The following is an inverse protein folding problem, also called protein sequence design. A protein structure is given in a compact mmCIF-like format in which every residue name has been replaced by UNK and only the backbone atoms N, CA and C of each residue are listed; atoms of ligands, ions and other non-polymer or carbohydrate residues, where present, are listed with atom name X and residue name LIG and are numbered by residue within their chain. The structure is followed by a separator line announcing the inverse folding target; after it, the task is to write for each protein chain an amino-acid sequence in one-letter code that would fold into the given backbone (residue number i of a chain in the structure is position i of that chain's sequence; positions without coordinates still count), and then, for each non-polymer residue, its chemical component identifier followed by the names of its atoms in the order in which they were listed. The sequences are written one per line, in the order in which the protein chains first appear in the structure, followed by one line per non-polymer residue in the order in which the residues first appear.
data_IF_632620909708
#
_entry.id   IF_632620909708
#
_cell.length_a   1.000
_cell.length_b   1.000
_cell.length_c   1.000
_cell.angle_alpha   90.00
_cell.angle_beta   90.00
_cell.angle_gamma   90.00
#
_symmetry.space_group_name_H-M   'P 1'
#
loop_
_entity.id
_entity.type
_entity.pdbx_description
1 polymer ?
#
# COMPACT_ATOMS: atom_id res chain seq x y z
N UNK A 1 -26.03 -18.99 64.54
CA UNK A 1 -25.40 -18.08 63.31
C UNK A 1 -24.59 -19.40 62.71
N UNK A 2 -25.02 -20.09 61.46
CA UNK A 2 -24.47 -20.44 60.79
C UNK A 2 -23.88 -19.99 59.73
N UNK A 3 -22.26 -20.00 59.27
CA UNK A 3 -21.86 -19.62 58.06
C UNK A 3 -21.50 -20.62 57.07
N UNK A 4 -21.33 -21.37 56.10
CA UNK A 4 -21.02 -21.65 54.80
C UNK A 4 -19.91 -21.32 54.12
N UNK A 5 -18.41 -21.70 54.24
CA UNK A 5 -17.50 -21.16 53.31
C UNK A 5 -17.28 -22.38 52.52
N UNK A 6 -18.15 -22.17 50.88
CA UNK A 6 -17.72 -22.87 50.38
C UNK A 6 -16.41 -22.92 50.07
N UNK A 7 -15.63 -23.30 49.48
CA UNK A 7 -14.44 -23.67 48.72
C UNK A 7 -14.67 -23.76 47.27
N UNK A 8 -14.35 -22.39 46.69
CA UNK A 8 -14.66 -21.86 45.42
C UNK A 8 -14.12 -23.22 44.51
N UNK A 9 -14.52 -23.70 43.38
CA UNK A 9 -14.34 -24.35 42.59
C UNK A 9 -12.63 -24.40 42.45
N UNK A 10 -11.71 -25.34 42.09
CA UNK A 10 -10.23 -25.07 42.05
C UNK A 10 -10.12 -24.46 40.61
N UNK A 11 -9.54 -23.29 40.71
CA UNK A 11 -9.09 -23.00 39.12
C UNK A 11 -8.32 -23.92 38.17
N UNK A 12 -9.00 -25.02 36.84
CA UNK A 12 -8.45 -25.63 36.22
C UNK A 12 -6.96 -24.82 35.82
N UNK A 13 -5.92 -24.99 36.54
CA UNK A 13 -4.64 -24.94 36.61
C UNK A 13 -3.85 -26.12 35.41
N UNK A 14 -3.96 -25.35 34.43
CA UNK A 14 -3.07 -26.06 33.29
C UNK A 14 -3.80 -25.37 31.55
N UNK A 15 -2.29 -24.66 31.38
CA UNK A 15 -3.01 -23.41 29.97
C UNK A 15 -3.68 -22.19 31.06
N UNK A 16 -3.23 -21.24 30.33
CA UNK A 16 -4.66 -19.77 30.74
C UNK A 16 -4.74 -19.91 28.95
N UNK A 17 -5.95 -20.01 28.88
CA UNK A 17 -6.78 -20.43 27.35
C UNK A 17 -6.59 -19.44 26.51
N UNK A 18 -6.73 -18.11 27.55
CA UNK A 18 -6.83 -16.79 26.71
C UNK A 18 -5.36 -16.59 26.20
N UNK A 19 -5.03 -15.98 24.81
CA UNK A 19 -3.54 -15.90 23.71
C UNK A 19 -4.17 -13.96 23.96
N UNK A 20 -2.66 -13.53 23.36
CA UNK A 20 -2.65 -12.52 23.30
C UNK A 20 -2.49 -11.29 24.90
N UNK A 21 -2.21 -11.98 25.82
CA UNK A 21 -2.39 -11.36 27.04
C UNK A 21 -3.90 -11.17 27.93
N UNK A 22 -4.95 -11.71 26.83
CA UNK A 22 -6.34 -11.65 27.46
C UNK A 22 -6.80 -11.58 28.99
N UNK A 23 -7.68 -10.79 29.13
CA UNK A 23 -7.85 -11.80 31.05
C UNK A 23 -8.64 -12.60 30.79
N UNK A 24 -8.24 -13.93 31.68
CA UNK A 24 -9.24 -15.18 31.63
C UNK A 24 -10.15 -15.06 32.98
N UNK A 25 -11.46 -14.65 32.49
CA UNK A 25 -12.69 -14.15 33.50
C UNK A 25 -13.21 -15.53 33.67
N UNK A 26 -13.16 -15.81 34.82
CA UNK A 26 -14.21 -17.38 35.40
C UNK A 26 -15.82 -17.30 35.17
N UNK A 27 -16.37 -18.03 35.45
CA UNK A 27 -17.88 -18.07 35.43
C UNK A 27 -18.16 -19.20 36.55
N UNK A 28 -18.37 -18.90 37.64
CA UNK A 28 -18.46 -19.82 38.72
C UNK A 28 -19.49 -20.91 38.28
N UNK A 29 -21.10 -19.64 37.87
CA UNK A 29 -22.26 -20.79 38.28
C UNK A 29 -22.43 -21.82 36.48
N UNK A 30 -21.55 -21.83 35.77
CA UNK A 30 -21.78 -21.83 34.35
C UNK A 30 -20.73 -23.24 34.15
N UNK A 31 -19.99 -23.34 35.48
CA UNK A 31 -18.99 -24.11 34.89
C UNK A 31 -17.90 -23.75 33.68
N UNK A 32 -18.13 -22.62 33.49
CA UNK A 32 -17.19 -21.74 31.98
C UNK A 32 -16.52 -20.81 32.35
N UNK A 33 -15.84 -20.62 30.99
CA UNK A 33 -14.84 -19.22 31.17
C UNK A 33 -15.12 -18.39 29.77
N UNK A 34 -15.07 -17.29 30.18
CA UNK A 34 -14.59 -16.11 28.81
C UNK A 34 -13.12 -15.48 28.78
N UNK A 35 -12.65 -15.08 27.34
CA UNK A 35 -11.63 -14.01 27.98
C UNK A 35 -12.03 -12.62 27.76
N UNK A 36 -11.68 -11.84 28.11
CA UNK A 36 -11.51 -10.37 28.14
C UNK A 36 -10.55 -10.16 27.02
N UNK A 37 -10.77 -10.15 25.75
CA UNK A 37 -9.84 -9.41 24.85
C UNK A 37 -9.36 -8.01 25.24
N UNK A 38 -7.97 -7.86 24.98
CA UNK A 38 -7.33 -6.53 24.78
C UNK A 38 -7.95 -5.81 23.37
N UNK A 39 -7.58 -4.30 23.47
CA UNK A 39 -8.67 -4.02 21.96
C UNK A 39 -7.57 -3.97 20.86
N UNK A 40 -8.45 -4.16 19.89
CA UNK A 40 -7.44 -4.48 18.56
C UNK A 40 -7.32 -6.21 18.61
N UNK A 41 -8.03 -6.76 19.57
CA UNK A 41 -7.98 -8.97 19.57
C UNK A 41 -9.50 -9.02 19.47
N UNK A 42 -9.87 -10.51 18.90
CA UNK A 42 -11.22 -11.10 19.20
C UNK A 42 -11.04 -12.70 19.35
N UNK A 43 -12.19 -12.87 19.06
CA UNK A 43 -12.14 -14.65 19.12
C UNK A 43 -12.57 -15.31 20.41
N UNK A 44 -13.03 -16.67 20.48
CA UNK A 44 -12.94 -17.12 21.81
C UNK A 44 -12.28 -17.00 23.21
N UNK A 45 -10.88 -17.20 21.82
CA UNK A 45 -9.69 -17.35 23.69
C UNK A 45 -8.89 -15.69 22.83
N UNK A 46 -9.54 -14.59 22.18
CA UNK A 46 -8.57 -13.51 21.70
C UNK A 46 -7.38 -13.94 20.75
N UNK A 47 -7.25 -14.86 20.15
CA UNK A 47 -6.11 -15.29 18.97
C UNK A 47 -5.88 -15.08 17.81
N UNK A 48 -7.15 -13.88 17.62
CA UNK A 48 -7.18 -13.25 16.50
C UNK A 48 -7.00 -11.52 16.55
N UNK A 49 -6.58 -10.87 15.75
CA UNK A 49 -6.34 -9.75 15.81
C UNK A 49 -4.99 -8.95 16.14
N UNK A 50 -4.58 -7.79 15.97
CA UNK A 50 -3.82 -7.16 16.38
C UNK A 50 -3.77 -5.81 15.90
N UNK A 51 -4.31 -5.33 15.25
CA UNK A 51 -5.11 -4.25 14.06
C UNK A 51 -3.67 -4.19 13.16
N UNK A 52 -3.15 -5.21 12.93
CA UNK A 52 -1.97 -5.18 11.63
C UNK A 52 -2.30 -4.61 10.38
N UNK A 53 -3.45 -4.67 9.86
CA UNK A 53 -4.25 -4.30 8.80
C UNK A 53 -5.75 -4.21 8.78
N UNK A 54 -6.12 -3.27 7.72
CA UNK A 54 -7.42 -2.99 7.88
C UNK A 54 -8.50 -4.17 7.87
N UNK A 55 -8.00 -5.46 7.63
CA UNK A 55 -8.71 -6.73 7.15
C UNK A 55 -9.00 -7.04 8.75
N UNK A 56 -7.57 -6.86 9.52
CA UNK A 56 -7.64 -7.64 11.29
C UNK A 56 -8.70 -6.74 11.91
N UNK A 57 -8.47 -5.08 11.26
CA UNK A 57 -10.32 -4.60 12.14
C UNK A 57 -11.32 -4.53 11.80
N UNK A 58 -11.52 -4.81 10.35
CA UNK A 58 -13.00 -5.83 9.90
C UNK A 58 -13.01 -6.87 10.57
N UNK A 59 -12.23 -7.97 10.64
CA UNK A 59 -12.14 -8.95 11.32
C UNK A 59 -13.19 -9.08 12.17
N UNK A 60 -12.25 -8.42 13.40
CA UNK A 60 -12.68 -8.19 14.64
C UNK A 60 -14.18 -7.46 15.14
N UNK A 61 -13.92 -6.05 13.96
CA UNK A 61 -15.07 -5.45 13.95
C UNK A 61 -15.98 -5.68 12.44
N UNK A 62 -16.69 -6.26 12.06
CA UNK A 62 -17.14 -6.57 10.67
C UNK A 62 -18.39 -4.81 10.53
N UNK A 63 -18.80 -4.43 11.25
CA UNK A 63 -19.50 -2.64 11.31
C UNK A 63 -18.37 -2.08 10.88
N UNK A 64 -17.34 -1.93 10.99
CA UNK A 64 -16.10 -0.98 10.76
C UNK A 64 -16.67 -0.22 9.69
N UNK A 65 -16.45 1.35 9.85
CA UNK A 65 -16.75 2.51 8.72
C UNK A 65 -15.55 2.39 8.34
N UNK A 66 -15.71 3.47 7.90
CA UNK A 66 -14.44 4.18 6.89
C UNK A 66 -13.85 5.14 7.63
N UNK A 67 -12.44 5.25 7.88
CA UNK A 67 -11.91 6.82 8.82
C UNK A 67 -10.70 6.07 8.94
N UNK A 68 -9.98 6.67 9.82
CA UNK A 68 -8.42 6.87 10.15
C UNK A 68 -8.43 5.70 11.48
N UNK A 69 -7.47 4.77 11.40
CA UNK A 69 -7.41 3.82 12.19
C UNK A 69 -5.87 3.69 12.28
N UNK A 70 -5.11 3.26 13.97
CA UNK A 70 -3.98 3.06 13.66
C UNK A 70 -3.70 1.73 13.64
N UNK A 71 -2.54 1.03 12.94
CA UNK A 71 -2.20 -0.33 12.26
C UNK A 71 -0.83 -0.20 12.85
N UNK A 72 -0.26 -1.37 12.93
CA UNK A 72 0.65 -2.29 12.94
C UNK A 72 1.39 -2.92 12.29
N UNK A 73 1.73 -2.72 10.75
CA UNK A 73 1.79 -4.16 9.72
C UNK A 73 2.84 -5.12 10.17
N UNK A 74 3.92 -4.89 10.75
CA UNK A 74 5.42 -5.28 11.29
C UNK A 74 5.25 -5.77 12.93
N UNK A 75 4.19 -5.47 13.84
CA UNK A 75 3.48 -5.54 14.90
C UNK A 75 4.84 -5.36 16.04
N UNK A 76 3.83 -5.99 17.18
CA UNK A 76 4.60 -5.42 18.53
C UNK A 76 5.91 -5.87 18.58
N UNK A 77 7.05 -4.81 19.01
CA UNK A 77 8.11 -4.30 18.96
C UNK A 77 9.00 -4.25 17.85
N UNK A 78 8.15 -4.19 16.83
CA UNK A 78 8.60 -3.16 15.24
C UNK A 78 8.64 -1.68 15.49
N UNK A 79 8.67 -1.35 14.33
CA UNK A 79 8.09 0.02 14.36
C UNK A 79 7.34 0.47 14.96
N UNK A 80 7.49 2.04 15.16
CA UNK A 80 5.82 2.72 15.50
C UNK A 80 4.99 2.12 14.95
N UNK A 81 3.17 1.97 15.68
CA UNK A 81 2.47 1.69 14.69
C UNK A 81 1.84 3.03 13.87
N UNK A 82 1.57 3.25 12.59
CA UNK A 82 0.83 4.46 12.12
C UNK A 82 -0.28 4.40 11.77
N UNK A 83 -0.80 5.80 11.95
CA UNK A 83 -2.13 6.32 11.88
C UNK A 83 -2.78 6.15 9.99
N UNK A 84 -3.60 5.54 9.21
CA UNK A 84 -3.80 5.34 8.12
C UNK A 84 -5.52 5.52 7.73
N UNK A 85 -5.60 5.90 6.26
CA UNK A 85 -6.96 5.71 5.99
C UNK A 85 -7.41 4.40 5.78
N UNK A 86 -8.54 3.82 6.54
CA UNK A 86 -9.11 2.90 5.33
C UNK A 86 -10.23 2.98 5.45
N UNK A 87 -10.34 2.88 3.64
CA UNK A 87 -11.72 2.90 3.13
C UNK A 87 -12.78 1.54 3.36
N UNK A 88 -13.34 1.01 4.18
CA UNK A 88 -14.04 0.02 4.64
C UNK A 88 -15.43 -0.49 4.03
N UNK A 89 -15.79 0.41 2.51
CA UNK A 89 -16.76 0.25 1.75
C UNK A 89 -16.04 0.10 0.44
N UNK A 90 -15.00 0.09 0.31
CA UNK A 90 -13.99 -0.15 -0.82
C UNK A 90 -14.28 -1.95 -1.39
N UNK A 91 -13.55 -2.33 -2.93
CA UNK A 91 -13.86 -4.24 -2.69
C UNK A 91 -15.01 -4.77 -2.23
N UNK A 92 -16.19 -3.86 -2.53
CA UNK A 92 -17.37 -4.98 -2.00
C UNK A 92 -17.35 -4.97 -0.01
N UNK A 93 -16.62 -3.75 -0.01
CA UNK A 93 -16.75 -3.76 1.82
C UNK A 93 -16.28 -4.46 2.80
N UNK A 94 -14.77 -5.38 1.74
CA UNK A 94 -13.52 -5.45 2.22
C UNK A 94 -12.34 -5.04 3.21
N UNK A 95 -12.89 -3.49 2.21
CA UNK A 95 -11.98 -2.26 2.22
C UNK A 95 -10.70 -1.89 2.06
N UNK A 96 -9.76 -1.21 2.07
CA UNK A 96 -8.35 -0.85 1.50
C UNK A 96 -7.89 0.32 2.31
N UNK A 97 -6.93 -0.35 2.94
CA UNK A 97 -5.85 0.88 3.65
C UNK A 97 -5.06 1.83 2.46
N UNK A 98 -5.43 3.55 2.58
CA UNK A 98 -4.88 4.08 1.93
C UNK A 98 -3.97 4.84 2.77
N UNK A 99 -2.73 4.97 1.67
CA UNK A 99 -1.78 5.78 1.92
C UNK A 99 -1.30 6.92 0.81
N UNK A 100 -2.00 8.19 0.83
CA UNK A 100 -1.26 9.38 0.75
C UNK A 100 0.24 9.69 0.54
N UNK A 101 0.47 10.78 -0.25
CA UNK A 101 1.75 11.45 -0.79
C UNK A 101 1.99 12.64 -1.16
N UNK A 102 2.67 13.46 -1.36
CA UNK A 102 3.08 14.54 -1.69
C UNK A 102 2.83 14.75 -3.37
N UNK A 103 2.68 13.81 -4.20
CA UNK A 103 3.18 14.12 -5.61
C UNK A 103 1.76 13.40 -6.60
N UNK A 104 0.33 13.60 -5.95
CA UNK A 104 -1.23 13.23 -6.81
C UNK A 104 -1.41 14.27 -7.40
N UNK A 105 -0.89 15.67 -7.18
CA UNK A 105 -1.53 16.12 -8.50
C UNK A 105 -1.00 16.40 -9.19
N UNK A 106 -0.97 16.67 -10.80
CA UNK A 106 -0.32 16.94 -12.35
C UNK A 106 0.79 18.00 -11.44
N UNK A 107 2.14 17.54 -12.03
CA UNK A 107 2.90 18.75 -12.01
C UNK A 107 3.37 19.15 -13.30
N UNK A 108 3.39 20.29 -13.35
CA UNK A 108 4.00 20.49 -14.66
C UNK A 108 5.66 20.55 -14.67
N UNK A 109 6.31 19.94 -15.40
CA UNK A 109 7.86 19.52 -15.84
C UNK A 109 7.98 20.05 -16.89
N UNK A 110 9.48 21.38 -17.35
CA UNK A 110 9.28 21.70 -18.64
C UNK A 110 11.05 22.37 -18.13
N UNK A 111 11.76 22.45 -19.59
CA UNK A 111 12.87 22.76 -19.06
C UNK A 111 14.37 22.00 -18.79
N UNK A 112 13.76 20.46 -18.28
CA UNK A 112 14.91 19.64 -18.18
C UNK A 112 15.12 18.52 -19.68
N UNK A 113 16.06 18.60 -20.53
CA UNK A 113 16.19 18.19 -21.34
C UNK A 113 16.98 16.63 -21.48
N UNK A 114 18.34 16.97 -20.35
CA UNK A 114 19.39 15.70 -19.92
C UNK A 114 17.77 14.80 -19.30
N UNK A 115 18.90 13.53 -19.63
CA UNK A 115 17.81 12.19 -19.15
C UNK A 115 17.79 12.43 -17.59
N UNK A 116 17.38 11.78 -16.65
CA UNK A 116 16.37 12.44 -15.56
C UNK A 116 16.96 13.68 -14.84
N UNK A 117 16.77 14.38 -16.00
CA UNK A 117 17.80 15.53 -14.99
C UNK A 117 16.68 16.13 -14.14
N UNK A 118 15.14 16.07 -14.59
CA UNK A 118 14.45 16.90 -13.43
C UNK A 118 14.24 15.72 -12.24
N UNK A 119 13.99 15.74 -11.35
CA UNK A 119 13.72 14.83 -10.13
C UNK A 119 12.94 14.97 -8.98
N UNK A 120 11.96 14.49 -8.68
CA UNK A 120 10.80 14.42 -7.75
C UNK A 120 10.52 13.36 -6.79
N UNK A 121 11.40 13.69 -5.46
CA UNK A 121 11.31 12.57 -4.06
C UNK A 121 9.89 12.59 -4.08
N UNK A 122 9.31 11.26 -3.49
CA UNK A 122 7.80 11.29 -3.34
C UNK A 122 7.89 10.84 -1.74
N UNK A 123 7.01 11.96 -1.07
CA UNK A 123 6.69 11.81 0.17
C UNK A 123 5.76 11.22 0.65
N UNK A 124 5.44 10.14 1.57
CA UNK A 124 4.50 9.52 1.80
C UNK A 124 4.00 10.36 3.11
N UNK A 125 2.64 10.77 3.89
CA UNK A 125 2.47 11.45 4.54
C UNK A 125 2.06 10.09 6.20
N UNK A 126 3.12 10.88 6.70
CA UNK A 126 2.29 10.09 8.73
C UNK A 126 3.22 8.81 8.53
N UNK A 127 3.93 8.26 7.86
CA UNK A 127 4.23 6.88 7.81
C UNK A 127 6.11 6.67 7.42
N UNK A 128 6.76 5.62 7.45
CA UNK A 128 7.97 5.39 6.80
C UNK A 128 8.11 4.47 5.73
N UNK A 129 9.42 4.47 5.02
CA UNK A 129 9.60 3.68 3.69
C UNK A 129 9.74 2.17 4.76
N UNK A 130 10.36 2.23 5.81
CA UNK A 130 10.16 0.37 6.01
C UNK A 130 9.15 0.46 6.72
N UNK A 131 7.87 0.99 7.18
CA UNK A 131 6.50 0.27 7.52
C UNK A 131 5.57 0.50 6.33
N UNK A 132 5.88 1.08 5.49
CA UNK A 132 4.98 0.74 3.93
C UNK A 132 5.37 -0.53 3.92
N UNK A 133 6.79 -0.67 3.17
CA UNK A 133 7.49 -1.87 2.70
C UNK A 133 6.47 -3.30 3.72
N UNK A 134 6.52 -3.52 5.03
CA UNK A 134 5.43 -4.34 5.86
C UNK A 134 4.32 -4.29 5.48
N UNK A 135 3.46 -3.31 5.13
CA UNK A 135 2.32 -2.80 5.07
C UNK A 135 2.13 -3.83 3.29
N UNK A 136 3.13 -3.18 2.87
CA UNK A 136 3.17 -3.73 1.04
C UNK A 136 3.56 -5.21 1.12
N UNK A 137 4.14 -5.91 2.15
CA UNK A 137 4.44 -7.35 2.40
C UNK A 137 3.02 -8.26 3.09
N UNK A 138 2.54 -7.56 4.03
CA UNK A 138 1.44 -7.82 4.93
C UNK A 138 0.12 -8.20 4.31
N UNK A 139 0.23 -7.21 2.77
CA UNK A 139 -1.01 -7.23 2.36
C UNK A 139 -1.42 -7.75 1.07
N UNK A 140 -2.67 -8.45 1.09
CA UNK A 140 -2.81 -9.88 -0.03
C UNK A 140 -2.85 -9.14 -1.29
N UNK A 141 -2.92 -7.72 -1.61
CA UNK A 141 -3.18 -7.39 -2.81
C UNK A 141 -2.52 -5.86 -2.42
N UNK A 142 -1.69 -4.96 -3.46
CA UNK A 142 -1.69 -4.03 -3.31
C UNK A 142 -1.09 -3.36 -4.67
N UNK A 143 -1.63 -1.88 -4.91
CA UNK A 143 -1.53 -1.30 -5.83
C UNK A 143 -1.25 -0.06 -5.97
N UNK A 144 -0.59 0.74 -6.71
CA UNK A 144 0.01 2.05 -6.69
C UNK A 144 -0.23 2.73 -8.16
N UNK A 145 -1.27 3.78 -8.16
CA UNK A 145 -1.09 4.34 -9.66
C UNK A 145 -0.35 5.14 -10.33
N UNK A 146 0.00 5.47 -11.68
CA UNK A 146 0.49 6.45 -11.92
C UNK A 146 0.12 6.67 -14.04
N UNK A 147 -0.42 8.43 -13.23
CA UNK A 147 -0.50 8.75 -15.06
C UNK A 147 0.46 9.78 -15.29
N UNK A 148 0.68 9.64 -16.12
CA UNK A 148 1.87 10.36 -17.35
C UNK A 148 1.29 11.38 -18.41
N UNK A 149 1.64 12.21 -18.92
CA UNK A 149 0.74 13.18 -19.96
C UNK A 149 1.79 14.04 -20.22
N UNK A 150 2.36 13.85 -21.79
CA UNK A 150 3.23 14.66 -22.59
C UNK A 150 2.58 15.68 -23.61
N UNK A 151 3.46 16.57 -24.00
CA UNK A 151 3.64 17.11 -25.38
C UNK A 151 5.02 17.37 -26.06
N UNK A 152 4.96 16.70 -27.14
CA UNK A 152 6.78 16.53 -27.48
C UNK A 152 7.50 16.53 -26.92
N UNK A 153 7.07 14.99 -26.29
CA UNK A 153 8.23 14.63 -25.21
C UNK A 153 8.18 13.55 -25.14
N UNK A 154 9.36 12.54 -25.41
CA UNK A 154 9.41 11.43 -25.26
C UNK A 154 10.00 10.56 -23.95
N UNK A 155 9.52 9.41 -23.65
CA UNK A 155 10.23 8.91 -22.60
C UNK A 155 10.77 8.06 -22.73
N UNK A 156 10.78 6.90 -23.74
CA UNK A 156 11.72 5.93 -24.24
C UNK A 156 11.78 6.47 -25.69
N UNK A 157 13.59 6.29 -25.87
CA UNK A 157 13.82 6.31 -27.76
C UNK A 157 15.17 5.30 -27.84
N UNK A 158 14.85 5.11 -29.18
CA UNK A 158 15.52 3.84 -29.58
C UNK A 158 16.30 3.18 -28.41
N UNK A 159 15.17 2.49 -26.83
CA UNK A 159 16.33 1.68 -26.45
C UNK A 159 16.63 2.71 -24.68
N UNK A 160 16.67 3.77 -25.35
CA UNK A 160 17.25 4.75 -24.12
C UNK A 160 15.67 4.78 -23.10
N UNK A 161 15.69 4.86 -22.13
CA UNK A 161 15.09 5.94 -21.10
C UNK A 161 15.71 7.44 -21.03
N UNK A 162 14.52 8.09 -21.25
CA UNK A 162 14.61 9.80 -20.76
C UNK A 162 14.33 10.19 -19.44
N UNK A 163 13.48 9.33 -19.00
CA UNK A 163 12.52 9.43 -17.49
C UNK A 163 12.31 7.63 -17.03
N UNK A 164 12.13 7.75 -15.60
CA UNK A 164 12.08 6.49 -14.63
C UNK A 164 11.27 6.70 -13.55
N UNK A 165 10.66 6.12 -13.14
CA UNK A 165 10.30 5.94 -11.27
C UNK A 165 11.62 5.45 -10.65
N UNK A 166 11.63 5.80 -9.75
CA UNK A 166 13.13 4.65 -8.46
C UNK A 166 11.87 3.86 -7.67
N UNK A 167 12.81 3.05 -7.37
CA UNK A 167 11.84 1.84 -6.64
C UNK A 167 12.51 2.15 -5.31
N UNK A 168 11.24 1.46 -4.17
CA UNK A 168 11.83 1.63 -2.95
C UNK A 168 13.24 1.28 -2.27
N UNK A 169 13.86 0.46 -3.29
CA UNK A 169 15.25 -0.74 -3.36
C UNK A 169 16.42 0.41 -4.19
N UNK A 170 15.79 1.91 -4.43
CA UNK A 170 17.15 2.51 -5.04
C UNK A 170 17.52 1.93 -6.67
N UNK A 171 16.82 1.36 -7.18
CA UNK A 171 16.47 1.04 -8.59
C UNK A 171 16.14 1.38 -9.51
N UNK A 172 16.30 1.54 -10.60
CA UNK A 172 15.75 2.86 -11.61
C UNK A 172 14.84 1.59 -12.46
N UNK A 173 13.62 1.95 -12.40
CA UNK A 173 12.92 0.92 -13.40
C UNK A 173 12.81 1.41 -14.78
N UNK A 174 12.25 0.37 -15.35
CA UNK A 174 12.55 0.27 -16.85
C UNK A 174 11.11 -0.02 -17.42
N UNK A 175 9.93 0.11 -16.77
CA UNK A 175 8.88 -0.53 -16.77
C UNK A 175 8.06 0.36 -16.65
N UNK A 176 6.99 0.83 -16.64
CA UNK A 176 5.46 1.70 -16.32
C UNK A 176 4.40 0.80 -15.90
N UNK A 177 3.55 1.90 -14.94
CA UNK A 177 2.21 1.38 -14.83
C UNK A 177 1.20 0.31 -15.39
N UNK A 178 0.57 -0.71 -15.61
CA UNK A 178 0.27 -1.60 -15.79
C UNK A 178 1.27 -2.09 -17.18
N UNK A 179 2.09 -2.39 -16.99
CA UNK A 179 2.48 -2.92 -18.28
C UNK A 179 3.40 -4.57 -17.71
N UNK A 180 2.92 -4.76 -16.55
CA UNK A 180 3.25 -6.21 -15.61
C UNK A 180 4.78 -6.63 -15.76
N UNK A 181 5.96 -5.05 -15.46
CA UNK A 181 7.60 -5.16 -15.49
C UNK A 181 7.94 -5.60 -16.69
N UNK A 182 7.27 -5.58 -17.65
CA UNK A 182 7.56 -5.70 -18.96
C UNK A 182 8.82 -4.20 -19.59
N UNK A 183 9.95 -5.15 -19.69
CA UNK A 183 10.73 -3.64 -19.86
C UNK A 183 10.22 -2.24 -21.26
N UNK A 184 10.42 -1.24 -21.26
CA UNK A 184 10.13 -0.18 -22.12
C UNK A 184 8.39 -0.11 -22.68
N UNK A 185 7.64 -0.02 -21.54
CA UNK A 185 6.40 -0.33 -22.20
C UNK A 185 5.74 0.10 -20.94
N UNK A 186 4.30 0.95 -21.42
CA UNK A 186 3.41 1.27 -20.64
C UNK A 186 2.28 0.23 -21.09
N UNK A 187 1.18 0.49 -20.44
CA UNK A 187 -0.22 -0.14 -20.72
C UNK A 187 -0.50 -0.16 -21.95
N UNK A 188 -0.44 0.78 -23.01
CA UNK A 188 -0.70 0.88 -24.48
C UNK A 188 -0.11 -0.34 -25.66
N UNK A 189 0.93 -0.23 -24.68
CA UNK A 189 2.04 -1.09 -25.55
C UNK A 189 2.58 -2.53 -25.34
N UNK A 190 1.33 -2.97 -24.53
CA UNK A 190 1.09 -4.29 -24.26
C UNK A 190 0.49 -5.15 -25.42
N UNK A 191 -0.62 -6.46 -25.72
CA UNK A 191 -0.63 -7.11 -26.36
C UNK A 191 -1.83 -7.22 -27.19
N UNK A 192 -2.55 -5.60 -27.18
CA UNK A 192 -3.10 -4.97 -28.51
C UNK A 192 -3.01 -4.09 -28.84
N UNK A 193 -1.51 -3.49 -28.40
CA UNK A 193 -0.58 -1.74 -29.15
C UNK A 193 -1.98 -0.82 -29.59
N UNK A 194 -2.73 -0.40 -28.06
CA UNK A 194 -3.44 0.85 -28.31
C UNK A 194 -2.74 2.24 -28.31
N UNK A 195 -1.36 2.16 -28.34
CA UNK A 195 -0.53 3.47 -28.51
C UNK A 195 -1.12 3.83 -30.15
N UNK A 196 -1.22 5.21 -29.86
CA UNK A 196 -1.29 6.31 -31.07
C UNK A 196 -0.51 6.11 -32.28
N UNK A 197 0.76 5.60 -31.89
CA UNK A 197 1.40 4.59 -33.05
C UNK A 197 2.07 2.69 -32.36
N UNK A 198 1.85 2.30 -33.50
CA UNK A 198 1.62 0.68 -33.14
C UNK A 198 3.53 0.27 -32.51
N UNK A 199 4.36 1.07 -33.14
CA UNK A 199 5.69 0.98 -33.70
C UNK A 199 5.89 1.35 -32.20
N UNK A 200 5.24 1.59 -31.29
CA UNK A 200 5.97 2.55 -29.76
C UNK A 200 5.69 1.50 -28.65
N UNK A 201 6.33 1.38 -27.73
CA UNK A 201 6.17 0.90 -26.48
C UNK A 201 5.09 1.59 -25.51
N UNK A 202 4.81 3.30 -25.71
CA UNK A 202 4.14 4.28 -24.88
C UNK A 202 3.51 5.36 -25.94
N UNK A 203 2.76 5.85 -25.18
CA UNK A 203 2.28 7.23 -25.87
C UNK A 203 3.01 8.07 -26.38
N UNK A 204 4.02 8.37 -25.50
CA UNK A 204 4.66 9.47 -25.51
C UNK A 204 6.04 9.39 -26.55
N UNK A 205 6.42 8.52 -27.15
CA UNK A 205 7.42 7.93 -27.73
C UNK A 205 6.73 8.20 -28.86
N UNK A 206 5.49 8.71 -29.71
CA UNK A 206 5.45 9.30 -30.77
C UNK A 206 6.09 10.87 -31.01
N UNK A 207 6.06 11.15 -29.98
CA UNK A 207 6.68 12.95 -29.80
C UNK A 207 6.68 13.66 -30.67
N UNK A 208 5.28 13.93 -30.74
CA UNK A 208 4.32 15.04 -31.80
C UNK A 208 3.86 16.00 -30.61
N UNK A 209 3.49 17.34 -31.47
CA UNK A 209 2.64 18.64 -30.78
C UNK A 209 0.91 18.38 -29.95
N UNK A 210 1.14 16.96 -29.92
CA UNK A 210 -0.43 16.55 -29.53
C UNK A 210 -0.23 16.21 -27.48
N UNK A 211 -1.53 16.59 -27.03
CA UNK A 211 -1.27 16.35 -25.20
C UNK A 211 -1.27 14.57 -26.17
N UNK A 212 -0.70 13.58 -25.38
CA UNK A 212 -0.90 12.27 -25.02
C UNK A 212 -0.38 12.00 -23.73
N UNK A 213 -1.04 10.76 -23.30
CA UNK A 213 -1.42 10.78 -21.79
C UNK A 213 -0.96 8.71 -21.76
N UNK A 214 -0.52 8.40 -20.99
CA UNK A 214 -1.13 6.84 -20.36
C UNK A 214 -0.81 6.65 -19.09
N UNK A 215 -1.41 5.44 -18.62
CA UNK A 215 -1.46 5.31 -17.19
C UNK A 215 -1.74 3.75 -16.81
N UNK A 216 -1.01 3.80 -15.24
CA UNK A 216 -2.06 2.27 -15.29
C UNK A 216 -1.26 2.05 -13.65
N UNK A 217 -1.35 0.51 -13.15
CA UNK A 217 -0.98 0.66 -11.56
C UNK A 217 0.26 -0.10 -11.65
N UNK A 218 0.85 -0.14 -10.47
CA UNK A 218 1.51 -1.28 -10.40
C UNK A 218 1.22 -1.79 -9.63
N UNK A 219 1.42 -3.11 -9.55
CA UNK A 219 0.97 -4.49 -9.06
C UNK A 219 2.47 -5.24 -8.32
N UNK A 220 3.88 -5.06 -8.27
CA UNK A 220 5.45 -5.80 -7.92
C UNK A 220 5.42 -5.24 -6.66
N UNK A 221 4.71 -5.62 -5.83
CA UNK A 221 5.07 -5.29 -3.92
C UNK A 221 6.31 -5.13 -3.87
N UNK A 222 7.38 -5.94 -4.58
CA UNK A 222 9.02 -5.70 -4.36
C UNK A 222 9.25 -4.54 -4.78
N UNK A 223 9.35 -3.99 -5.69
CA UNK A 223 9.99 -2.74 -6.40
C UNK A 223 8.90 -1.55 -5.45
N UNK A 224 7.58 -1.67 -4.77
CA UNK A 224 6.82 -0.85 -4.35
C UNK A 224 7.15 -0.27 -2.87
N UNK A 225 6.58 0.79 -2.82
CA UNK A 225 6.43 2.30 -3.28
C UNK A 225 7.44 2.92 -3.94
N UNK A 226 6.65 4.01 -4.76
CA UNK A 226 7.50 4.45 -5.59
C UNK A 226 8.35 5.87 -5.15
N UNK A 227 9.65 6.16 -4.57
CA UNK A 227 10.01 6.85 -4.15
C UNK A 227 10.47 8.11 -5.00
N UNK A 228 10.47 7.75 -6.14
CA UNK A 228 11.62 9.13 -6.65
C UNK A 228 10.79 8.93 -8.18
N UNK A 229 10.25 10.26 -9.22
CA UNK A 229 10.46 10.23 -10.36
C UNK A 229 11.47 11.22 -10.92
N UNK A 230 11.89 10.43 -11.92
CA UNK A 230 12.94 11.42 -13.11
C UNK A 230 12.60 11.49 -14.54
N UNK A 231 12.45 12.84 -14.84
CA UNK A 231 12.24 12.89 -16.18
C UNK A 231 13.40 13.55 -17.19
N UNK A 232 13.21 13.88 -17.98
CA UNK A 232 14.19 14.22 -19.31
C UNK A 232 13.24 14.79 -20.91
N UNK A 233 13.78 15.13 -21.68
CA UNK A 233 13.10 15.66 -22.81
C UNK A 233 12.34 16.23 -22.62
N UNK A 234 11.61 17.10 -21.39
CA UNK A 234 10.98 17.96 -21.57
C UNK A 234 11.44 19.85 -21.73
N UNK A 235 12.62 20.20 -22.18
CA UNK A 235 12.85 21.17 -22.60
C UNK A 235 12.38 21.30 -24.21
N UNK A 236 12.06 22.72 -24.69
CA UNK A 236 11.61 22.75 -26.27
C UNK A 236 13.19 23.40 -26.19
N UNK A 237 13.85 23.68 -27.41
CA UNK A 237 15.33 23.67 -27.64
C UNK A 237 14.45 24.58 -28.98
N UNK A 238 14.61 26.42 -27.95
CA UNK A 238 14.36 27.61 -28.72
C UNK A 238 15.63 27.81 -29.86
N UNK A 239 15.54 27.43 -30.77
CA UNK A 239 16.62 28.18 -31.86
C UNK A 239 16.28 29.16 -31.90
#
# INVERSE_FOLDING_TARGET
MLYNLVRGPQSPRESSPCKNDAVCVSEYLLNSYHCDCRPGFCGTHCEQGENRTHNAIKYCNPKAKSGYYVIDPDGEGGVKPIQVYCDMTEKEGLGVTVVSHDSENKTLVDVFDGYGSYSRDVTYYDTSLLLLASLTTSSAHFEQFIEYVCYHSALLFNGDMRGWWVSRNEENMTYWGAADSVPFKFACGLSNNTCADASYGCNFDKNDWEWRNDSGLFTEKSKLPVTQLRFGDTGVIKD
#
